data_IF_151707015966
#
_entry.id   IF_151707015966
#
_cell.length_a   1.000
_cell.length_b   1.000
_cell.length_c   1.000
_cell.angle_alpha   90.00
_cell.angle_beta   90.00
_cell.angle_gamma   90.00
#
_symmetry.space_group_name_H-M   'P 1'
#
loop_
_entity.id
_entity.type
_entity.pdbx_description
1 polymer ?
#
# COMPACT_ATOMS: atom_id res chain seq x y z
N UNK A 1 -13.03 -4.58 4.17
CA UNK A 1 -11.39 -4.51 4.52
C UNK A 1 -10.88 -3.90 4.00
N UNK A 2 -9.34 -3.12 4.23
CA UNK A 2 -8.36 -3.15 3.08
C UNK A 2 -8.03 -3.62 2.23
N UNK A 3 -7.95 -3.39 1.14
CA UNK A 3 -7.25 -3.49 -0.14
C UNK A 3 -7.61 -5.39 -0.35
N UNK A 4 -8.86 -5.62 -1.03
CA UNK A 4 -9.07 -7.01 -1.44
C UNK A 4 -8.16 -7.02 -2.95
N UNK A 5 -7.69 -6.07 -3.69
CA UNK A 5 -7.34 -6.51 -4.39
C UNK A 5 -6.04 -5.26 -4.95
N UNK A 6 -5.21 -5.44 -4.37
CA UNK A 6 -4.10 -4.60 -4.62
C UNK A 6 -2.75 -5.19 -5.85
N UNK A 7 -2.74 -4.13 -6.68
CA UNK A 7 -0.97 -4.57 -7.42
C UNK A 7 0.23 -3.85 -6.75
N UNK A 8 0.49 -2.96 -7.06
CA UNK A 8 1.48 -2.37 -6.85
C UNK A 8 1.33 -0.54 -5.99
N UNK A 9 -0.05 -0.97 -5.07
CA UNK A 9 -0.10 0.30 -4.43
C UNK A 9 0.88 0.78 -2.98
N UNK A 10 1.15 1.70 -2.89
CA UNK A 10 1.67 1.93 -1.46
C UNK A 10 0.65 2.84 -0.64
N UNK A 11 -0.15 1.97 0.87
CA UNK A 11 -0.73 2.51 1.49
C UNK A 11 -0.31 3.25 2.43
N UNK A 12 -0.19 4.25 2.52
CA UNK A 12 0.07 4.68 4.32
C UNK A 12 -1.36 5.06 5.23
N UNK A 13 -1.70 4.66 6.60
CA UNK A 13 -2.93 4.95 7.42
C UNK A 13 -1.96 5.14 8.85
N UNK A 14 -2.66 6.36 9.13
CA UNK A 14 -2.36 6.59 10.26
C UNK A 14 -2.76 6.33 11.32
N UNK A 15 -2.03 5.21 12.05
CA UNK A 15 -3.07 4.64 13.11
C UNK A 15 -3.09 3.00 12.63
N UNK A 16 -3.88 2.64 13.25
CA UNK A 16 -4.56 1.09 12.90
C UNK A 16 -6.06 0.79 11.68
N UNK A 17 -5.99 -0.15 11.14
CA UNK A 17 -6.58 -0.34 10.19
C UNK A 17 -7.65 -1.59 10.96
N UNK A 18 -9.09 -1.52 10.96
CA UNK A 18 -9.42 -2.96 11.76
C UNK A 18 -10.02 -4.14 10.57
N UNK A 19 -9.35 -4.43 9.75
CA UNK A 19 -8.78 -5.26 9.37
C UNK A 19 -8.25 -5.45 7.82
N UNK A 20 -7.15 -6.84 7.01
CA UNK A 20 -7.04 -6.05 5.77
C UNK A 20 -8.00 -7.11 4.92
N UNK A 21 -8.41 -6.88 3.55
CA UNK A 21 -8.60 -7.66 2.68
C UNK A 21 -7.52 -9.16 2.35
N UNK A 22 -8.01 -9.77 1.11
CA UNK A 22 -7.53 -10.81 0.74
C UNK A 22 -5.94 -10.60 0.09
N UNK A 23 -5.57 -9.12 -0.21
CA UNK A 23 -4.33 -9.27 -1.25
C UNK A 23 -3.49 -8.02 -0.10
N UNK A 24 -4.47 -7.37 0.98
CA UNK A 24 -3.17 -6.52 1.37
C UNK A 24 -2.89 -7.04 2.87
N UNK A 25 -1.40 -6.87 3.00
CA UNK A 25 -0.61 -6.81 4.11
C UNK A 25 0.01 -5.42 4.71
N UNK A 26 0.35 -6.11 6.11
CA UNK A 26 1.30 -4.65 6.54
C UNK A 26 2.62 -5.02 6.01
N UNK A 27 3.00 -3.52 5.63
CA UNK A 27 4.98 -4.08 4.80
C UNK A 27 5.94 -2.72 6.01
N UNK A 28 6.94 -3.81 5.62
CA UNK A 28 8.15 -2.70 6.85
C UNK A 28 7.75 -1.43 5.93
N UNK A 29 8.33 -0.50 7.11
CA UNK A 29 8.29 1.19 7.15
C UNK A 29 9.73 1.65 7.05
N UNK A 30 10.88 1.11 5.94
CA UNK A 30 12.03 1.57 5.42
C UNK A 30 11.78 3.57 5.17
N UNK A 31 13.32 4.03 5.61
CA UNK A 31 13.52 5.27 5.22
C UNK A 31 13.28 6.14 4.23
N UNK A 32 13.18 5.33 2.83
CA UNK A 32 12.46 6.28 1.37
C UNK A 32 11.20 6.46 1.45
N UNK A 33 10.80 5.63 2.34
CA UNK A 33 8.80 6.00 2.63
C UNK A 33 8.44 7.04 3.50
N UNK A 34 9.56 7.03 4.48
CA UNK A 34 9.31 8.24 5.47
C UNK A 34 9.63 9.46 4.74
N UNK A 35 10.78 9.14 3.38
CA UNK A 35 11.11 10.23 3.08
C UNK A 35 9.71 10.94 2.33
N UNK A 36 9.54 9.72 1.11
CA UNK A 36 8.37 9.86 0.60
C UNK A 36 7.16 10.84 1.35
N UNK A 37 6.00 10.19 2.34
CA UNK A 37 5.44 10.39 2.94
C UNK A 37 6.02 11.79 3.66
N UNK A 38 6.94 12.25 4.01
CA UNK A 38 7.23 13.50 4.43
C UNK A 38 7.06 14.84 3.31
N UNK A 39 8.00 14.31 2.10
CA UNK A 39 7.24 15.74 1.38
C UNK A 39 5.86 14.93 0.47
N UNK A 40 5.17 14.22 1.05
CA UNK A 40 3.48 14.57 0.42
C UNK A 40 2.65 15.12 1.69
N UNK A 41 3.06 14.77 2.92
CA UNK A 41 2.61 15.45 4.15
C UNK A 41 3.16 17.45 3.71
N UNK A 42 4.21 17.87 3.39
CA UNK A 42 4.63 19.02 3.18
C UNK A 42 3.67 19.62 2.16
N UNK A 43 3.86 18.84 1.29
CA UNK A 43 3.18 19.59 -0.07
C UNK A 43 1.52 19.69 0.54
N UNK A 44 0.96 18.75 1.35
CA UNK A 44 -0.63 18.71 2.08
C UNK A 44 -0.35 19.83 2.95
N UNK A 45 0.58 20.69 3.02
CA UNK A 45 1.05 21.53 4.11
C UNK A 45 0.08 21.15 5.71
N UNK A 46 0.52 19.59 6.13
CA UNK A 46 0.24 18.74 7.36
C UNK A 46 1.21 18.89 8.06
N UNK A 47 1.88 20.02 8.48
CA UNK A 47 3.46 20.33 9.38
C UNK A 47 2.97 19.70 10.71
N UNK A 48 2.13 19.63 11.23
CA UNK A 48 1.64 18.63 12.58
C UNK A 48 1.99 17.12 12.47
N UNK A 49 2.02 16.22 11.28
CA UNK A 49 1.99 15.04 11.60
C UNK A 49 3.20 14.52 11.00
N UNK A 50 3.88 13.55 11.83
CA UNK A 50 4.72 12.93 11.61
C UNK A 50 4.85 11.85 10.21
N UNK A 51 5.43 11.54 9.67
CA UNK A 51 5.52 10.21 8.85
C UNK A 51 5.34 8.97 9.45
N UNK A 52 6.34 8.92 10.69
CA UNK A 52 6.56 7.51 11.72
C UNK A 52 5.08 7.60 12.46
N UNK A 53 3.66 8.40 12.44
CA UNK A 53 2.94 8.26 12.80
C UNK A 53 1.79 6.89 11.91
N UNK A 54 2.41 6.82 10.79
CA UNK A 54 1.73 5.84 9.79
C UNK A 54 2.23 4.70 9.95
N UNK A 55 1.53 3.64 9.56
CA UNK A 55 1.64 2.67 8.81
C UNK A 55 1.78 1.62 7.18
N UNK A 56 2.48 1.70 7.05
CA UNK A 56 2.58 0.99 5.30
C UNK A 56 1.79 -0.75 5.14
N UNK A 57 0.94 -0.65 3.77
CA UNK A 57 0.57 -1.27 3.31
C UNK A 57 0.58 -1.66 2.08
N UNK A 58 0.63 -2.54 1.77
CA UNK A 58 0.43 -3.18 0.31
C UNK A 58 0.11 -4.50 -0.40
N UNK A 59 0.18 -4.53 -1.64
CA UNK A 59 -0.52 -6.10 -2.17
C UNK A 59 0.46 -7.12 -1.47
N UNK A 60 -0.01 -8.00 -1.17
CA UNK A 60 0.56 -9.69 -0.87
C UNK A 60 1.15 -10.44 -2.25
N UNK A 61 0.32 -10.41 -3.16
CA UNK A 61 0.61 -10.28 -4.19
C UNK A 61 0.36 -11.48 -4.61
N UNK A 62 -0.68 -11.87 -4.31
CA UNK A 62 -1.16 -12.85 -4.14
C UNK A 62 -2.43 -13.52 -5.30
N UNK A 63 -2.91 -12.09 -5.41
CA UNK A 63 -3.97 -12.33 -6.31
C UNK A 63 -3.35 -11.83 -7.76
N UNK A 64 -1.74 -12.17 -8.29
CA UNK A 64 -1.37 -11.90 -10.00
C UNK A 64 -2.00 -13.18 -10.49
N UNK A 65 -3.20 -12.87 -10.57
CA UNK A 65 -3.82 -14.20 -11.64
C UNK A 65 -3.80 -13.24 -13.17
N UNK A 66 -2.55 -13.36 -13.49
CA UNK A 66 -2.18 -12.64 -14.77
C UNK A 66 -2.60 -14.27 -15.55
N UNK A 67 -4.16 -14.40 -16.01
CA UNK A 67 -4.61 -15.50 -16.78
C UNK A 67 -4.58 -15.49 -18.06
N UNK A 68 -3.22 -16.10 -18.68
CA UNK A 68 -2.67 -16.22 -19.93
C UNK A 68 -3.69 -17.31 -20.72
N UNK A 69 -4.83 -16.94 -20.51
CA UNK A 69 -5.68 -18.15 -21.05
C UNK A 69 -6.41 -17.47 -22.67
N UNK A 70 -5.49 -16.91 -23.42
CA UNK A 70 -5.76 -16.38 -24.80
C UNK A 70 -4.32 -16.44 -25.60
N UNK A 71 -3.70 -17.62 -25.82
CA UNK A 71 -2.50 -17.99 -26.64
C UNK A 71 -2.82 -18.96 -27.31
N UNK A 72 -4.14 -19.46 -27.26
CA UNK A 72 -4.36 -20.95 -28.27
C UNK A 72 -5.78 -21.28 -28.72
N UNK A 73 -5.78 -20.25 -29.58
CA UNK A 73 -6.70 -20.39 -30.99
C UNK A 73 -6.20 -20.00 -32.27
N UNK A 74 -5.07 -20.94 -32.64
CA UNK A 74 -4.72 -21.16 -34.14
C UNK A 74 -5.79 -22.38 -34.98
#
# INVERSE_FOLDING_TARGET
ALGDSLYEAQIFVRGQVKGLGADCVEKEMRDEHLDTLAGLLEKAEMCKIKPSEFRRYGSARQLYNFQVDNVSRY
#
